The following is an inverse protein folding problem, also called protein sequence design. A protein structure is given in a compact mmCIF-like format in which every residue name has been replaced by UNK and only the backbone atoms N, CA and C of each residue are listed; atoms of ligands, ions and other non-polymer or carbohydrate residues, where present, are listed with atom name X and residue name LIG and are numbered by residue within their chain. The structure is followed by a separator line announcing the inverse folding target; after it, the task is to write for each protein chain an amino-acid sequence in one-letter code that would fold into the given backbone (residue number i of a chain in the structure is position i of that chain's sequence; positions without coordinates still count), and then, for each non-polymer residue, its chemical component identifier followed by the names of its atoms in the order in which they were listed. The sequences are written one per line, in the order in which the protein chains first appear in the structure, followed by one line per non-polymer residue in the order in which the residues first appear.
data_IF_805027302678
#
_entry.id   IF_805027302678
#
_cell.length_a   1.000
_cell.length_b   1.000
_cell.length_c   1.000
_cell.angle_alpha   90.00
_cell.angle_beta   90.00
_cell.angle_gamma   90.00
#
_symmetry.space_group_name_H-M   'P 1'
#
loop_
_entity.id
_entity.type
_entity.pdbx_description
1 polymer ?
#
# COMPACT_ATOMS: atom_id res chain seq x y z
N UNK A 1 22.99 11.94 28.31
CA UNK A 1 22.18 12.45 27.50
C UNK A 1 22.02 11.80 25.52
N UNK A 2 21.07 11.13 25.23
CA UNK A 2 21.80 10.60 23.82
C UNK A 2 21.82 11.71 22.58
N UNK A 3 22.67 11.12 21.77
CA UNK A 3 23.16 12.14 21.00
C UNK A 3 21.89 12.44 19.75
N UNK A 4 21.11 11.90 19.85
CA UNK A 4 19.84 12.11 18.42
C UNK A 4 18.50 11.63 19.26
N UNK A 5 17.32 12.17 18.70
CA UNK A 5 16.19 12.10 19.56
C UNK A 5 15.53 10.43 18.69
N UNK A 6 16.28 9.92 17.82
CA UNK A 6 15.34 8.93 17.38
C UNK A 6 16.80 7.73 17.35
N UNK A 7 16.51 6.52 17.65
CA UNK A 7 17.13 5.52 17.60
C UNK A 7 16.59 4.49 16.36
N UNK A 8 18.08 4.11 15.51
CA UNK A 8 18.10 3.78 13.92
C UNK A 8 18.26 2.25 14.82
N UNK A 9 18.04 1.56 13.86
CA UNK A 9 18.37 0.01 14.13
C UNK A 9 17.93 -0.97 12.96
N UNK A 10 18.93 -2.26 12.62
CA UNK A 10 18.03 -3.15 11.43
C UNK A 10 18.19 -3.63 12.22
N UNK A 11 16.11 -3.76 11.38
CA UNK A 11 15.25 -5.53 11.47
C UNK A 11 15.50 -6.52 10.09
N UNK A 12 15.82 -7.99 11.23
CA UNK A 12 15.68 -8.64 10.16
C UNK A 12 14.79 -9.60 10.39
N UNK A 13 14.35 -9.70 9.47
CA UNK A 13 12.84 -10.56 9.63
C UNK A 13 12.98 -11.69 8.37
N UNK A 14 12.45 -13.17 8.75
CA UNK A 14 11.86 -14.45 7.88
C UNK A 14 10.44 -14.46 8.19
N UNK A 15 10.05 -15.10 6.79
CA UNK A 15 8.53 -15.02 6.81
C UNK A 15 7.37 -14.53 7.84
N UNK A 16 7.86 -13.39 7.50
CA UNK A 16 6.88 -12.18 8.67
C UNK A 16 6.42 -10.77 7.71
N UNK A 17 5.81 -9.99 7.90
CA UNK A 17 4.97 -8.70 7.38
C UNK A 17 6.09 -8.25 8.08
N UNK A 18 6.35 -7.10 8.04
CA UNK A 18 6.58 -5.75 8.05
C UNK A 18 5.98 -5.15 9.47
N UNK A 19 4.69 -4.99 9.05
CA UNK A 19 4.15 -4.02 9.64
C UNK A 19 3.33 -5.10 11.12
N UNK A 20 3.52 -6.40 10.84
CA UNK A 20 3.41 -7.03 11.90
C UNK A 20 4.85 -7.58 12.83
N UNK A 21 5.75 -7.34 12.08
CA UNK A 21 7.00 -7.10 13.10
C UNK A 21 7.12 -6.18 14.07
N UNK A 22 6.77 -5.03 13.34
CA UNK A 22 6.51 -3.49 13.62
C UNK A 22 5.87 -3.68 15.22
N UNK A 23 4.33 -4.23 14.81
CA UNK A 23 3.35 -4.34 16.11
C UNK A 23 3.62 -5.22 17.26
N UNK A 24 4.47 -6.75 16.51
CA UNK A 24 4.95 -7.13 18.04
C UNK A 24 5.66 -6.24 18.81
N UNK A 25 7.04 -5.98 17.84
CA UNK A 25 8.07 -4.86 18.77
C UNK A 25 7.58 -4.28 19.86
N UNK A 26 6.32 -2.81 19.02
CA UNK A 26 5.50 -2.19 20.10
C UNK A 26 4.97 -2.87 21.30
N UNK A 27 4.48 -3.80 20.59
CA UNK A 27 3.46 -4.71 22.03
C UNK A 27 4.69 -5.05 23.34
N UNK A 28 5.47 -5.83 22.78
CA UNK A 28 6.62 -5.61 23.62
C UNK A 28 7.43 -4.60 24.57
N UNK A 29 7.83 -3.55 23.57
CA UNK A 29 7.61 -2.03 24.05
C UNK A 29 6.48 -1.58 25.26
N UNK A 30 5.82 -2.20 25.03
CA UNK A 30 4.56 -1.57 26.21
C UNK A 30 3.92 -0.27 25.57
N UNK A 31 4.26 -0.07 25.03
CA UNK A 31 3.69 1.54 24.06
C UNK A 31 2.20 1.08 23.50
N UNK A 32 1.64 2.63 23.70
CA UNK A 32 0.53 2.30 23.53
C UNK A 32 -0.22 2.70 22.08
N UNK A 33 -1.40 1.35 21.52
CA UNK A 33 -1.31 1.33 20.44
C UNK A 33 -1.65 2.98 19.32
N UNK A 34 -2.39 3.65 20.17
CA UNK A 34 -2.59 5.06 19.39
C UNK A 34 -1.70 5.86 19.11
N UNK A 35 -0.18 5.63 19.77
CA UNK A 35 0.90 6.11 19.44
C UNK A 35 2.20 5.46 18.53
N UNK A 36 1.25 4.06 18.15
CA UNK A 36 2.39 3.32 17.36
C UNK A 36 2.80 3.97 16.18
N UNK A 37 2.34 4.65 15.61
CA UNK A 37 2.24 5.23 13.98
C UNK A 37 3.43 6.42 14.31
N UNK A 38 3.57 6.89 14.69
CA UNK A 38 4.09 8.45 15.05
C UNK A 38 5.87 8.30 15.89
N UNK A 39 5.48 7.05 16.46
CA UNK A 39 7.07 6.62 17.46
C UNK A 39 7.85 5.78 16.74
N UNK A 40 7.30 4.75 15.52
CA UNK A 40 8.15 3.81 15.00
C UNK A 40 7.79 3.83 13.45
N UNK A 41 9.04 4.07 12.74
CA UNK A 41 9.18 4.41 11.72
C UNK A 41 9.99 3.45 11.18
N UNK A 42 9.53 3.51 9.65
CA UNK A 42 10.39 2.74 8.54
C UNK A 42 10.07 3.05 7.02
N UNK A 43 11.38 2.80 6.19
CA UNK A 43 11.08 3.52 4.71
C UNK A 43 10.15 2.50 3.80
N UNK A 44 9.64 1.34 4.37
CA UNK A 44 8.51 0.71 3.22
C UNK A 44 8.29 -0.58 3.58
N UNK A 45 7.29 -1.37 3.67
CA UNK A 45 7.12 -2.80 3.52
C UNK A 45 8.04 -3.68 2.76
N UNK A 46 8.19 -4.47 3.30
CA UNK A 46 9.36 -5.98 2.71
C UNK A 46 8.22 -6.98 2.55
N UNK A 47 8.78 -7.99 1.48
CA UNK A 47 7.69 -9.25 1.41
C UNK A 47 7.93 -10.04 2.46
N UNK A 48 6.69 -10.85 2.90
CA UNK A 48 6.71 -12.00 4.27
C UNK A 48 7.23 -12.56 3.92
N UNK A 49 7.05 -13.44 2.54
CA UNK A 49 7.84 -14.64 2.36
C UNK A 49 9.38 -14.42 1.75
N UNK A 50 10.14 -13.87 2.61
CA UNK A 50 11.60 -13.43 2.15
C UNK A 50 12.18 -13.57 3.39
N UNK A 51 13.76 -13.56 2.97
CA UNK A 51 14.45 -13.37 4.72
C UNK A 51 14.90 -11.73 4.22
N UNK A 52 14.39 -10.78 4.57
CA UNK A 52 14.73 -9.45 4.93
C UNK A 52 15.39 -8.57 5.98
N UNK A 53 15.89 -7.88 5.64
CA UNK A 53 16.57 -6.63 6.39
C UNK A 53 16.40 -5.13 5.72
N UNK A 54 15.53 -4.59 7.17
CA UNK A 54 15.50 -3.19 6.70
C UNK A 54 16.37 -1.91 8.18
N UNK A 55 15.68 -0.69 7.92
CA UNK A 55 16.66 0.02 8.84
C UNK A 55 14.84 0.70 9.47
N UNK A 56 14.56 0.62 10.96
CA UNK A 56 13.53 0.82 12.06
C UNK A 56 14.21 2.10 12.39
N UNK A 57 13.55 2.88 12.71
CA UNK A 57 13.37 4.32 14.16
C UNK A 57 12.67 4.03 15.03
N UNK A 58 12.67 4.83 16.29
CA UNK A 58 12.11 4.59 17.41
C UNK A 58 12.52 5.80 17.95
N UNK A 59 11.35 6.74 18.25
CA UNK A 59 12.11 7.95 19.02
C UNK A 59 12.02 7.63 20.59
N UNK A 60 13.16 8.54 21.16
CA UNK A 60 13.36 8.50 22.37
C UNK A 60 13.10 7.11 23.33
N UNK A 61 13.32 6.33 22.55
CA UNK A 61 13.75 4.62 23.36
C UNK A 61 15.11 4.09 23.68
N UNK A 62 15.74 3.72 24.84
CA UNK A 62 16.56 2.98 25.06
C UNK A 62 16.99 1.84 24.41
N UNK A 63 17.91 1.79 23.62
CA UNK A 63 18.45 0.55 22.75
C UNK A 63 18.32 -0.73 23.37
N UNK A 64 18.70 -0.61 24.92
CA UNK A 64 19.01 -1.77 25.88
C UNK A 64 17.22 -2.40 25.96
N UNK A 65 16.41 -1.23 26.04
CA UNK A 65 14.63 -1.64 26.29
C UNK A 65 14.78 -2.36 24.36
N UNK A 66 14.90 -2.27 23.41
CA UNK A 66 14.48 -2.80 22.28
C UNK A 66 15.01 -4.27 22.12
N UNK A 67 16.09 -4.03 22.52
CA UNK A 67 16.85 -5.59 22.50
C UNK A 67 16.49 -6.54 23.47
N UNK A 68 15.95 -6.17 24.26
CA UNK A 68 14.94 -6.85 25.39
C UNK A 68 13.70 -7.28 24.71
N UNK A 69 13.00 -6.09 24.55
CA UNK A 69 11.75 -6.91 23.45
C UNK A 69 12.05 -7.22 22.43
N UNK A 70 12.97 -7.65 22.03
CA UNK A 70 13.17 -8.85 20.83
C UNK A 70 13.88 -9.49 20.96
N UNK A 71 14.28 -10.28 22.08
CA UNK A 71 15.44 -11.36 22.23
C UNK A 71 14.45 -12.69 21.86
N UNK A 72 12.83 -12.55 22.50
CA UNK A 72 12.71 -13.84 22.12
C UNK A 72 11.40 -13.42 20.97
N UNK A 73 11.70 -12.45 20.21
CA UNK A 73 10.85 -12.70 19.12
C UNK A 73 10.60 -13.88 17.70
N UNK A 74 10.36 -15.00 17.66
CA UNK A 74 10.35 -15.54 16.35
C UNK A 74 10.58 -14.70 15.02
N UNK A 75 11.48 -15.25 14.38
CA UNK A 75 12.04 -14.72 13.07
C UNK A 75 11.53 -13.40 12.90
N UNK A 76 12.24 -12.46 13.89
CA UNK A 76 12.74 -11.50 14.16
C UNK A 76 13.97 -11.34 14.82
N UNK A 77 14.99 -10.80 14.61
CA UNK A 77 16.66 -10.39 15.06
C UNK A 77 16.88 -8.53 14.77
N UNK A 78 17.70 -7.96 15.54
CA UNK A 78 17.63 -6.75 15.02
C UNK A 78 18.87 -6.59 15.55
N UNK A 79 19.44 -5.45 15.19
CA UNK A 79 21.10 -5.10 15.33
C UNK A 79 21.65 -3.72 15.06
N UNK A 80 22.56 -3.63 14.76
CA UNK A 80 23.16 -2.07 13.99
C UNK A 80 22.44 -0.79 14.81
N UNK A 81 22.63 -0.49 15.96
CA UNK A 81 22.02 0.40 16.74
C UNK A 81 22.84 1.88 16.04
N UNK A 82 22.44 3.04 15.79
CA UNK A 82 23.09 4.61 15.91
C UNK A 82 21.53 5.36 15.80
N UNK A 83 22.13 6.35 16.34
CA UNK A 83 21.15 7.75 16.87
C UNK A 83 20.99 8.81 15.46
N UNK A 84 20.04 9.07 15.64
CA UNK A 84 19.70 9.67 14.40
C UNK A 84 18.55 11.24 14.78
N UNK A 85 18.67 12.28 14.40
CA UNK A 85 17.91 13.63 14.22
C UNK A 85 16.82 12.87 13.57
N UNK A 86 16.94 12.14 12.62
CA UNK A 86 15.91 11.95 11.66
C UNK A 86 14.78 10.99 11.97
N UNK A 87 13.12 10.79 11.86
CA UNK A 87 12.63 9.57 11.95
C UNK A 87 12.13 9.54 10.20
N UNK A 88 11.97 8.14 10.58
CA UNK A 88 12.16 7.04 9.31
C UNK A 88 10.63 7.54 8.75
N UNK A 89 10.64 7.64 7.23
CA UNK A 89 9.06 8.10 6.80
C UNK A 89 9.12 7.07 5.47
N UNK A 90 7.73 6.14 5.01
CA UNK A 90 7.39 6.17 4.02
C UNK A 90 7.85 6.85 3.11
N UNK A 91 8.60 6.09 2.02
CA UNK A 91 9.23 6.73 0.66
C UNK A 91 10.76 7.05 0.78
N UNK A 92 11.28 6.96 1.94
CA UNK A 92 12.78 7.79 2.31
C UNK A 92 13.96 6.54 2.02
N UNK A 93 13.74 5.30 1.52
CA UNK A 93 14.08 4.64 0.85
C UNK A 93 14.35 4.77 -0.82
N UNK A 94 16.07 4.75 -1.52
CA UNK A 94 16.59 4.68 -2.42
C UNK A 94 15.56 3.28 -3.57
N UNK A 95 15.94 2.14 -2.99
CA UNK A 95 15.44 0.56 -3.30
C UNK A 95 16.02 0.11 -2.65
N UNK A 96 16.10 -1.40 -2.88
CA UNK A 96 16.25 -2.97 -2.53
C UNK A 96 17.31 -3.40 -3.38
N UNK A 97 17.90 -4.15 -2.47
CA UNK A 97 18.77 -5.24 -2.94
C UNK A 97 18.21 -6.37 -2.70
N UNK A 98 18.33 -7.44 -4.14
CA UNK A 98 18.27 -8.34 -4.03
C UNK A 98 18.79 -9.50 -4.46
N UNK A 99 18.52 -10.63 -3.56
CA UNK A 99 19.33 -11.90 -3.62
C UNK A 99 18.25 -12.86 -3.81
N UNK A 100 18.10 -13.26 -4.92
CA UNK A 100 17.07 -14.37 -5.61
C UNK A 100 17.92 -15.64 -5.72
N UNK A 101 17.54 -16.75 -5.16
CA UNK A 101 17.85 -17.99 -5.99
C UNK A 101 16.52 -18.87 -6.94
N UNK A 102 16.74 -19.26 -8.27
CA UNK A 102 15.52 -19.73 -8.86
C UNK A 102 16.40 -21.20 -9.08
N UNK A 103 15.09 -22.31 -8.61
CA UNK A 103 15.37 -23.46 -8.45
C UNK A 103 14.40 -24.31 -9.50
N UNK A 104 15.09 -25.35 -9.61
CA UNK A 104 14.65 -26.20 -10.74
C UNK A 104 14.06 -25.50 -12.30
N UNK A 105 15.53 -24.78 -12.42
CA UNK A 105 15.60 -24.57 -14.29
C UNK A 105 15.42 -25.27 -14.88
N UNK A 106 14.42 -25.17 -15.73
CA UNK A 106 14.24 -25.87 -17.05
C UNK A 106 14.79 -24.76 -18.36
N UNK A 107 16.10 -25.60 -18.83
CA UNK A 107 16.71 -24.66 -19.91
C UNK A 107 17.98 -24.42 -19.64
N UNK A 108 18.49 -24.50 -21.31
CA UNK A 108 19.74 -24.35 -21.87
C UNK A 108 21.04 -23.49 -20.36
N UNK A 109 21.94 -23.70 -19.98
CA UNK A 109 22.72 -23.22 -19.60
C UNK A 109 22.71 -21.22 -20.35
N UNK A 110 23.51 -21.27 -21.33
CA UNK A 110 23.79 -20.42 -22.65
C UNK A 110 22.96 -19.78 -22.34
N UNK A 111 21.37 -20.14 -22.82
CA UNK A 111 20.07 -19.06 -22.38
C UNK A 111 20.31 -18.26 -21.43
N UNK A 112 20.25 -18.61 -20.20
CA UNK A 112 20.55 -18.17 -18.75
C UNK A 112 21.34 -17.37 -18.90
N UNK A 113 22.40 -17.76 -18.92
CA UNK A 113 23.61 -16.56 -19.03
C UNK A 113 23.03 -15.52 -19.60
N UNK A 114 23.29 -15.87 -21.55
CA UNK A 114 22.79 -14.68 -22.00
C UNK A 114 21.35 -13.78 -22.03
N UNK A 115 20.37 -14.29 -21.26
CA UNK A 115 19.14 -13.37 -20.26
C UNK A 115 19.74 -12.55 -19.40
N UNK A 116 20.73 -13.28 -18.47
CA UNK A 116 21.05 -12.74 -17.45
C UNK A 116 22.27 -11.34 -17.56
N UNK A 117 23.03 -11.71 -18.72
CA UNK A 117 23.49 -10.58 -18.95
C UNK A 117 23.30 -9.42 -19.92
N UNK A 118 21.60 -9.43 -20.50
CA UNK A 118 20.88 -8.92 -21.14
C UNK A 118 20.23 -8.12 -19.86
N UNK A 119 19.60 -8.49 -19.10
CA UNK A 119 19.08 -8.28 -17.77
C UNK A 119 20.00 -6.75 -16.78
N UNK A 120 21.49 -7.22 -17.40
CA UNK A 120 22.28 -6.26 -16.26
C UNK A 120 22.58 -5.30 -17.23
N UNK A 121 23.06 -5.82 -18.78
CA UNK A 121 22.83 -4.26 -19.28
C UNK A 121 21.80 -3.27 -19.83
N UNK A 122 20.74 -4.39 -20.36
CA UNK A 122 19.92 -3.93 -20.34
C UNK A 122 18.30 -3.26 -19.53
N UNK A 123 18.53 -4.33 -18.23
CA UNK A 123 17.42 -4.19 -17.41
C UNK A 123 16.42 -4.45 -17.87
N UNK A 124 15.19 -4.11 -17.38
CA UNK A 124 13.90 -4.83 -17.43
C UNK A 124 12.84 -3.78 -17.61
N UNK A 125 11.78 -4.12 -17.78
CA UNK A 125 10.42 -3.52 -18.17
C UNK A 125 9.76 -3.13 -16.83
N UNK A 126 9.69 -1.63 -16.35
CA UNK A 126 9.53 -1.39 -14.99
C UNK A 126 7.84 -1.44 -14.85
N UNK A 127 6.86 -3.15 -15.03
CA UNK A 127 5.60 -2.84 -14.68
C UNK A 127 5.93 -3.27 -13.61
N UNK A 128 4.48 -3.00 -13.23
CA UNK A 128 3.13 -3.26 -12.03
C UNK A 128 3.28 -4.74 -11.72
N UNK A 129 3.68 -5.50 -10.54
CA UNK A 129 3.53 -6.88 -10.69
C UNK A 129 2.17 -7.05 -9.84
N UNK A 130 1.60 -8.64 -10.43
CA UNK A 130 0.33 -8.84 -9.87
C UNK A 130 0.45 -8.69 -8.66
N UNK A 131 0.93 -8.76 -7.45
CA UNK A 131 0.91 -8.72 -6.66
C UNK A 131 -0.16 -7.09 -6.04
N UNK A 132 0.64 -5.97 -6.64
CA UNK A 132 -0.39 -5.14 -6.49
C UNK A 132 -2.07 -5.00 -7.33
N UNK A 133 -2.22 -5.75 -7.91
CA UNK A 133 -3.73 -6.43 -8.72
C UNK A 133 -4.58 -7.26 -7.33
N UNK A 134 -4.32 -7.83 -6.36
CA UNK A 134 -4.07 -8.42 -5.32
C UNK A 134 -4.13 -10.06 -5.50
N UNK A 135 -3.63 -10.87 -4.62
CA UNK A 135 -3.32 -12.49 -4.97
C UNK A 135 -4.69 -13.29 -4.60
N UNK A 136 -5.58 -12.56 -4.16
CA UNK A 136 -6.78 -13.09 -4.86
C UNK A 136 -7.88 -13.07 -6.10
N UNK A 137 -8.14 -14.62 -6.56
CA UNK A 137 -8.51 -14.78 -7.58
C UNK A 137 -10.19 -14.38 -7.52
N UNK A 138 -10.57 -14.57 -6.74
CA UNK A 138 -12.19 -13.76 -6.27
C UNK A 138 -12.22 -12.86 -6.71
N UNK A 139 -11.58 -11.82 -6.98
CA UNK A 139 -11.72 -10.23 -6.77
C UNK A 139 -10.40 -9.46 -7.14
N UNK A 140 -10.29 -9.89 -8.88
CA UNK A 140 -9.23 -9.21 -9.36
C UNK A 140 -9.19 -8.14 -8.84
N UNK A 141 -8.24 -6.98 -9.04
CA UNK A 141 -7.88 -5.37 -8.29
C UNK A 141 -8.40 -4.75 -9.99
N UNK A 142 -8.41 -5.40 -11.28
CA UNK A 142 -8.46 -4.80 -12.75
C UNK A 142 -10.41 -5.28 -12.38
N UNK A 143 -11.07 -6.10 -11.96
CA UNK A 143 -12.78 -5.97 -11.74
C UNK A 143 -12.99 -4.55 -10.85
N UNK A 144 -12.41 -4.88 -10.19
CA UNK A 144 -12.39 -3.60 -9.21
C UNK A 144 -12.42 -2.39 -9.31
N UNK A 145 -11.32 -1.89 -10.14
CA UNK A 145 -11.26 -1.07 -11.39
C UNK A 145 -11.94 -0.45 -12.47
N UNK A 146 -12.21 -1.67 -13.16
CA UNK A 146 -12.96 -1.79 -14.11
C UNK A 146 -14.37 -1.36 -13.37
N UNK A 147 -15.37 -1.68 -12.46
CA UNK A 147 -16.41 -1.80 -11.73
C UNK A 147 -16.60 -0.28 -11.38
N UNK A 148 -15.26 0.04 -10.82
CA UNK A 148 -15.61 2.04 -11.06
C UNK A 148 -15.57 2.94 -11.49
N UNK A 149 -14.86 2.47 -13.05
CA UNK A 149 -14.68 2.93 -14.00
C UNK A 149 -16.01 2.81 -15.19
N UNK A 150 -16.56 1.83 -15.16
CA UNK A 150 -17.73 1.16 -15.86
C UNK A 150 -18.86 2.20 -15.34
N UNK A 151 -19.71 2.45 -16.23
CA UNK A 151 -21.11 2.94 -15.42
C UNK A 151 -21.84 1.75 -14.86
N UNK A 152 -22.68 1.93 -13.67
CA UNK A 152 -22.91 0.71 -13.08
C UNK A 152 -24.70 0.70 -13.13
N UNK A 153 -24.26 -1.03 -13.80
CA UNK A 153 -25.63 -1.78 -13.39
C UNK A 153 -25.53 -2.96 -12.65
N UNK A 154 -26.26 -3.52 -11.65
CA UNK A 154 -25.37 -4.28 -10.67
C UNK A 154 -26.23 -4.57 -9.10
N UNK A 155 -25.49 -5.53 -8.41
CA UNK A 155 -26.34 -5.66 -6.83
C UNK A 155 -26.10 -4.35 -6.19
N UNK A 156 -24.87 -3.67 -6.38
CA UNK A 156 -24.66 -2.00 -5.67
C UNK A 156 -25.39 -1.19 -6.39
N UNK A 157 -26.34 -1.53 -7.29
CA UNK A 157 -27.22 0.01 -7.74
C UNK A 157 -28.31 -0.06 -7.32
N UNK A 158 -29.01 -1.12 -6.59
CA UNK A 158 -30.32 -1.06 -4.99
C UNK A 158 -29.68 -0.53 -4.37
N UNK A 159 -28.54 -0.51 -4.17
CA UNK A 159 -27.85 -0.14 -2.57
C UNK A 159 -27.31 1.44 -2.88
N UNK A 160 -26.93 2.13 -3.85
CA UNK A 160 -26.33 3.32 -4.84
C UNK A 160 -28.34 3.88 -4.63
N UNK A 161 -28.61 3.19 -5.22
CA UNK A 161 -30.58 4.09 -5.62
C UNK A 161 -30.86 4.25 -4.68
N UNK A 162 -30.75 3.31 -3.52
CA UNK A 162 -31.08 3.88 -1.36
C UNK A 162 -30.06 4.90 -1.45
N UNK A 163 -28.97 4.92 -1.24
CA UNK A 163 -27.79 5.99 -1.01
C UNK A 163 -28.33 7.55 -1.60
N UNK A 164 -28.90 7.26 -2.93
CA UNK A 164 -28.77 8.73 -3.48
C UNK A 164 -30.53 9.42 -3.07
N UNK A 165 -31.62 8.20 -2.95
CA UNK A 165 -32.79 8.94 -2.01
C UNK A 165 -33.06 8.79 -1.19
N UNK A 166 -32.64 8.14 0.43
CA UNK A 166 -32.23 7.83 1.93
C UNK A 166 -31.01 7.80 2.12
N UNK A 167 -30.36 8.04 1.96
CA UNK A 167 -28.91 8.40 2.27
C UNK A 167 -28.37 7.18 2.63
N UNK A 168 -26.77 7.17 3.72
CA UNK A 168 -25.83 5.65 3.74
C UNK A 168 -26.88 4.99 4.71
N UNK A 169 -27.02 5.04 5.53
CA UNK A 169 -27.88 4.55 6.97
C UNK A 169 -28.78 3.44 6.06
N UNK A 170 -29.61 3.93 4.86
CA UNK A 170 -30.99 3.06 4.42
C UNK A 170 -29.95 2.26 3.06
N UNK A 171 -28.78 2.58 2.70
CA UNK A 171 -28.03 1.33 2.24
C UNK A 171 -27.61 0.64 2.80
N UNK A 172 -26.79 0.77 4.08
CA UNK A 172 -26.52 -0.07 4.94
C UNK A 172 -26.92 -1.18 5.30
N UNK A 173 -28.67 -0.81 5.25
CA UNK A 173 -29.92 -2.15 5.78
C UNK A 173 -29.69 -2.97 4.56
N UNK A 174 -29.36 -2.95 3.66
CA UNK A 174 -29.83 -3.49 2.13
C UNK A 174 -28.82 -4.85 1.85
N UNK A 175 -27.40 -4.74 2.28
CA UNK A 175 -26.17 -5.35 2.31
C UNK A 175 -26.47 -6.80 3.19
N UNK A 176 -26.61 -7.79 2.58
CA UNK A 176 -26.92 -9.19 3.42
C UNK A 176 -25.25 -9.26 4.40
N UNK A 177 -25.73 -9.75 5.78
CA UNK A 177 -25.25 -9.68 7.14
C UNK A 177 -24.71 -10.56 7.29
N UNK A 178 -23.65 -11.37 6.22
CA UNK A 178 -22.71 -12.55 6.67
C UNK A 178 -21.82 -12.39 7.61
N UNK A 179 -21.77 -13.38 8.23
CA UNK A 179 -20.36 -12.97 9.32
C UNK A 179 -18.79 -13.15 8.44
N UNK A 180 -18.89 -13.22 7.31
CA UNK A 180 -17.79 -13.19 5.87
C UNK A 180 -17.80 -11.46 5.68
N UNK A 181 -19.17 -10.85 5.87
CA UNK A 181 -19.79 -9.84 4.88
C UNK A 181 -18.92 -8.79 5.61
N UNK A 182 -18.56 -8.64 7.54
CA UNK A 182 -18.45 -7.89 8.01
C UNK A 182 -17.28 -6.86 7.94
N UNK A 183 -16.10 -7.11 6.80
CA UNK A 183 -14.97 -6.50 6.74
C UNK A 183 -15.04 -6.05 5.21
N UNK A 184 -15.77 -6.10 4.33
CA UNK A 184 -15.69 -5.92 2.49
C UNK A 184 -15.61 -4.37 2.85
N UNK A 185 -14.48 -3.62 2.08
CA UNK A 185 -14.53 -2.53 1.85
C UNK A 185 -15.62 -1.67 1.23
N UNK A 186 -16.62 -1.96 0.66
CA UNK A 186 -17.98 -1.51 0.43
C UNK A 186 -18.56 -1.21 1.84
N UNK A 187 -18.91 -1.87 2.76
CA UNK A 187 -19.55 -2.20 4.01
C UNK A 187 -18.50 -0.88 4.68
N UNK A 188 -17.16 -0.82 5.11
CA UNK A 188 -16.37 0.25 5.55
C UNK A 188 -16.85 1.49 4.71
N UNK A 189 -16.92 1.67 3.97
CA UNK A 189 -16.95 3.35 3.10
C UNK A 189 -18.65 3.62 3.57
N UNK A 190 -19.67 2.50 2.91
CA UNK A 190 -21.07 3.10 3.24
C UNK A 190 -21.07 3.49 5.02
N UNK A 191 -20.65 2.24 6.39
CA UNK A 191 -19.95 2.77 7.65
C UNK A 191 -19.91 4.37 7.89
N UNK A 192 -18.65 4.68 7.00
CA UNK A 192 -17.66 6.17 7.01
C UNK A 192 -18.66 7.09 6.49
N UNK A 193 -19.43 6.83 5.49
CA UNK A 193 -21.02 7.68 5.28
C UNK A 193 -21.73 8.09 5.72
N UNK A 194 -22.33 6.85 6.58
CA UNK A 194 -23.14 7.02 7.47
C UNK A 194 -23.35 7.57 8.93
N UNK A 195 -21.83 7.44 8.96
CA UNK A 195 -21.14 7.93 10.57
C UNK A 195 -21.39 9.82 10.60
N UNK A 196 -22.35 10.66 10.56
CA UNK A 196 -22.19 11.80 10.98
C UNK A 196 -21.04 12.20 11.07
N UNK A 197 -19.69 11.79 11.83
CA UNK A 197 -19.42 12.48 12.44
C UNK A 197 -17.86 12.93 11.68
N UNK A 198 -17.43 14.35 12.59
CA UNK A 198 -16.71 15.41 11.56
C UNK A 198 -15.00 14.61 11.11
N UNK A 199 -14.60 13.57 11.22
CA UNK A 199 -13.51 12.76 11.44
C UNK A 199 -12.88 12.20 9.81
N UNK A 200 -14.29 12.39 8.93
CA UNK A 200 -14.03 11.59 7.59
C UNK A 200 -13.43 12.63 6.91
N UNK A 201 -12.63 12.76 5.99
CA UNK A 201 -11.63 13.39 5.29
C UNK A 201 -12.88 13.44 4.07
N UNK A 202 -12.55 14.96 3.56
CA UNK A 202 -13.70 15.62 2.33
C UNK A 202 -13.29 14.71 1.49
N UNK A 203 -12.37 13.99 0.78
CA UNK A 203 -12.41 13.38 -0.48
C UNK A 203 -13.36 12.13 -0.14
N UNK A 204 -13.95 11.28 0.99
CA UNK A 204 -14.44 10.21 0.68
C UNK A 204 -15.79 10.87 0.37
N UNK A 205 -16.59 12.27 1.08
CA UNK A 205 -17.60 13.15 1.02
C UNK A 205 -17.63 13.52 -1.27
N UNK A 206 -16.70 13.58 -1.23
CA UNK A 206 -16.19 14.26 -2.53
C UNK A 206 -16.78 13.19 -3.81
N UNK A 207 -16.60 12.00 -3.43
CA UNK A 207 -16.78 10.46 -4.32
C UNK A 207 -18.16 10.62 -4.28
N UNK A 208 -19.30 11.13 -3.96
CA UNK A 208 -20.64 11.19 -4.36
C UNK A 208 -21.18 12.61 -5.15
N UNK A 209 -21.79 12.31 -6.61
CA UNK A 209 -21.66 13.64 -6.75
C UNK A 209 -23.36 13.71 -6.43
N UNK A 210 -23.13 15.34 -5.57
CA UNK A 210 -24.12 15.72 -5.12
C UNK A 210 -25.45 15.99 -6.28
N UNK A 211 -26.73 15.60 -5.83
CA UNK A 211 -27.24 15.25 -6.94
C UNK A 211 -28.09 16.71 -6.85
N UNK A 212 -27.96 17.10 -8.28
CA UNK A 212 -28.36 18.81 -7.79
C UNK A 212 -27.48 19.80 -9.26
N UNK A 213 -26.72 19.15 -9.28
CA UNK A 213 -26.10 19.62 -10.89
C UNK A 213 -25.97 18.96 -11.95
N UNK A 214 -26.87 19.53 -12.72
CA UNK A 214 -27.10 19.33 -14.32
C UNK A 214 -25.90 19.01 -15.56
N UNK A 215 -26.22 17.99 -15.36
CA UNK A 215 -24.82 17.39 -16.57
C UNK A 215 -25.08 18.08 -17.52
N UNK A 216 -24.74 19.23 -18.20
CA UNK A 216 -24.61 19.56 -19.64
C UNK A 216 -24.63 18.34 -20.45
N UNK A 217 -25.57 18.52 -21.41
CA UNK A 217 -24.81 17.58 -23.05
C UNK A 217 -23.89 18.01 -23.40
N UNK A 218 -22.68 17.48 -23.43
CA UNK A 218 -21.57 17.25 -24.43
C UNK A 218 -22.02 16.90 -25.75
N UNK A 219 -22.25 17.40 -26.58
CA UNK A 219 -23.26 17.28 -27.93
C UNK A 219 -21.58 16.23 -28.60
N UNK A 220 -21.42 15.45 -29.29
CA UNK A 220 -21.14 15.51 -30.52
C UNK A 220 -20.44 16.19 -31.36
N UNK A 221 -18.91 16.68 -31.49
CA UNK A 221 -18.72 16.99 -32.32
C UNK A 221 -17.93 16.59 -33.61
N UNK A 222 -18.39 16.25 -34.71
CA UNK A 222 -17.76 15.44 -35.87
C UNK A 222 -16.42 16.06 -36.07
N UNK A 223 -16.16 14.79 -36.69
CA UNK A 223 -14.44 14.62 -37.14
C UNK A 223 -13.28 15.65 -38.08
N UNK A 224 -12.85 16.09 -38.12
CA UNK A 224 -11.64 16.84 -39.44
C UNK A 224 -10.48 16.75 -38.59
N UNK A 225 -9.60 15.94 -39.57
CA UNK A 225 -8.59 16.66 -39.94
C UNK A 225 -7.09 17.00 -39.41
N UNK A 226 -6.13 16.15 -39.25
CA UNK A 226 -4.50 16.26 -39.44
C UNK A 226 -4.02 17.62 -39.31
N UNK A 227 -3.29 17.88 -38.72
CA UNK A 227 -1.62 18.05 -38.35
C UNK A 227 -0.71 18.18 -37.43
N UNK A 228 0.46 18.80 -37.11
CA UNK A 228 1.52 17.91 -36.64
C UNK A 228 2.04 18.09 -35.63
N UNK A 229 2.35 17.27 -34.34
CA UNK A 229 3.46 17.71 -33.47
C UNK A 229 4.56 18.40 -33.13
N UNK A 230 4.64 18.80 -32.68
CA UNK A 230 6.00 19.68 -32.33
C UNK A 230 7.10 18.69 -31.89
N UNK A 231 8.30 18.49 -32.12
CA UNK A 231 9.14 18.10 -31.43
C UNK A 231 9.93 18.89 -30.03
N UNK A 232 10.07 18.69 -28.56
CA UNK A 232 10.88 18.66 -27.93
C UNK A 232 12.02 18.05 -27.36
N UNK A 233 13.06 18.54 -26.95
CA UNK A 233 14.22 18.25 -26.73
C UNK A 233 14.49 17.36 -25.25
N UNK A 234 15.35 16.30 -25.53
CA UNK A 234 16.39 16.51 -24.20
C UNK A 234 16.58 17.47 -23.05
N UNK A 235 16.77 16.81 -22.07
CA UNK A 235 17.86 17.63 -21.00
C UNK A 235 17.87 16.58 -20.31
N UNK A 236 19.09 15.77 -20.17
CA UNK A 236 19.49 15.14 -18.71
C UNK A 236 19.51 15.91 -17.44
N UNK A 237 19.29 15.59 -16.68
CA UNK A 237 20.07 15.91 -15.34
C UNK A 237 20.69 15.03 -14.53
N UNK A 238 21.99 14.54 -13.80
CA UNK A 238 22.74 13.61 -13.25
C UNK A 238 22.34 13.35 -11.66
#
# INVERSE_FOLDING_TARGET
MWPGQYVHFIVYKENCDTMEAASRIMRRLRMNPNIKTTMLGYAGTKDRRAKTSQWFSLRKVDPRKIVNACKDLPSVKIGNFSFSSVHLKLGMLKGNRFRICLRNVTGDPELVETACRSLRDNGFLNYYGLQRFGANTSAPTSTAIRCILSERAGPLERVLGAYQRHGASAALRMIPGGPHDRHTPELRLLRALADDSPKHPAAVRALVPVAGVECGRLGARPSSRTAPRPRTNRRDCI
#
